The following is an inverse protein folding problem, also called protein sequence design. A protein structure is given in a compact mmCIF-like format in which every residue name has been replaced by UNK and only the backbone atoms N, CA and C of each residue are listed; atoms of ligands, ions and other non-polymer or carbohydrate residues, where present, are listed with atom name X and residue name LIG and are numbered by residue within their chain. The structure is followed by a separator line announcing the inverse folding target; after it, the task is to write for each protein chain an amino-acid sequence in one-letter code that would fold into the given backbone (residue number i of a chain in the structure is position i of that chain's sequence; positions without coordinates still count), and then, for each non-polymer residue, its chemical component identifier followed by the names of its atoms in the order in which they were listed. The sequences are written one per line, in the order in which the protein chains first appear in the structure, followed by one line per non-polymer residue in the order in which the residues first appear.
data_IF_491154753000
#
_entry.id   IF_491154753000
#
_cell.length_a   1.000
_cell.length_b   1.000
_cell.length_c   1.000
_cell.angle_alpha   90.00
_cell.angle_beta   90.00
_cell.angle_gamma   90.00
#
_symmetry.space_group_name_H-M   'P 1'
#
loop_
_entity.id
_entity.type
_entity.pdbx_description
1 polymer ?
#
# COMPACT_ATOMS: atom_id res chain seq x y z
N UNK A 1 10.41 -27.24 10.10
CA UNK A 1 9.55 -27.59 9.06
C UNK A 1 9.01 -26.34 8.43
N UNK A 2 9.28 -25.47 7.38
CA UNK A 2 8.49 -24.27 7.24
C UNK A 2 7.37 -24.65 6.65
N UNK A 3 5.86 -24.11 6.86
CA UNK A 3 5.31 -24.80 6.00
C UNK A 3 4.41 -23.32 5.33
N UNK A 4 4.69 -24.17 4.26
CA UNK A 4 4.25 -22.94 2.45
C UNK A 4 3.09 -23.31 2.43
N UNK A 5 2.46 -21.88 2.74
CA UNK A 5 1.27 -21.58 2.81
C UNK A 5 0.70 -21.57 1.17
N UNK A 6 0.23 -21.76 0.19
CA UNK A 6 -0.79 -21.04 -0.77
C UNK A 6 -1.56 -20.22 -0.66
N UNK A 7 -0.98 -19.25 -1.96
CA UNK A 7 -1.51 -18.16 -2.38
C UNK A 7 -3.07 -17.37 -1.66
N UNK A 8 -3.57 -18.89 -2.07
CA UNK A 8 -5.26 -18.50 -1.94
C UNK A 8 -5.46 -18.82 -0.30
N UNK A 9 -4.66 -18.76 0.56
CA UNK A 9 -4.64 -18.73 2.05
C UNK A 9 -5.63 -17.63 2.51
N UNK A 10 -6.21 -18.37 3.14
CA UNK A 10 -7.01 -17.54 4.14
C UNK A 10 -6.26 -15.97 4.91
N UNK A 11 -6.60 -14.56 5.25
CA UNK A 11 -6.14 -14.09 6.24
C UNK A 11 -5.96 -14.48 7.20
N UNK A 12 -4.92 -14.57 8.16
CA UNK A 12 -5.06 -14.87 9.55
C UNK A 12 -4.45 -13.21 10.38
N UNK A 13 -5.34 -12.75 10.90
CA UNK A 13 -5.03 -11.63 11.44
C UNK A 13 -3.82 -11.50 12.12
N UNK A 14 -3.80 -11.63 12.85
CA UNK A 14 -2.31 -12.04 13.92
C UNK A 14 -1.59 -12.05 13.36
N UNK A 15 -0.88 -12.57 12.34
CA UNK A 15 -0.43 -12.74 10.98
C UNK A 15 0.33 -11.57 10.06
N UNK A 16 -0.91 -10.97 9.96
CA UNK A 16 -1.39 -10.23 8.50
C UNK A 16 -1.22 -8.43 8.72
N UNK A 17 -0.56 -7.48 8.18
CA UNK A 17 -0.79 -6.58 8.24
C UNK A 17 -1.42 -5.93 6.82
N UNK A 18 -2.12 -5.12 7.32
CA UNK A 18 -2.67 -4.11 6.59
C UNK A 18 -1.60 -2.74 5.84
N UNK A 19 -1.26 -2.61 4.89
CA UNK A 19 0.11 -1.72 4.23
C UNK A 19 -0.72 -1.08 3.36
N UNK A 20 -0.71 0.13 3.54
CA UNK A 20 -1.75 1.41 2.94
C UNK A 20 -0.34 2.58 1.90
N UNK A 21 -0.33 2.24 0.87
CA UNK A 21 1.37 2.76 -0.24
C UNK A 21 0.57 4.08 -0.66
N UNK A 22 1.02 5.15 -0.28
CA UNK A 22 1.28 6.60 -0.78
C UNK A 22 -0.16 7.54 -1.15
N UNK A 23 -0.98 7.29 -0.39
CA UNK A 23 -2.72 7.59 0.09
C UNK A 23 -2.53 8.67 0.40
N UNK A 24 -1.35 9.91 0.07
CA UNK A 24 -1.11 11.50 0.63
C UNK A 24 -1.67 12.53 0.06
N UNK A 25 -1.62 13.28 0.45
CA UNK A 25 -2.16 14.73 -0.23
C UNK A 25 -1.71 14.97 -1.48
N UNK A 26 -0.26 14.95 -1.22
CA UNK A 26 1.07 15.58 -2.62
C UNK A 26 0.52 14.35 -3.73
N UNK A 27 -0.24 13.52 -3.31
CA UNK A 27 -0.40 12.54 -4.69
C UNK A 27 -2.38 12.60 -5.01
N UNK A 28 -2.72 12.75 -3.69
CA UNK A 28 -4.04 12.93 -4.08
C UNK A 28 -4.84 14.29 -4.60
N UNK A 29 -4.14 14.99 -4.52
CA UNK A 29 -4.49 16.70 -5.16
C UNK A 29 -4.21 17.33 -6.03
N UNK A 30 -3.05 16.51 -6.45
CA UNK A 30 -1.94 16.96 -8.23
C UNK A 30 -2.59 16.80 -9.12
N UNK A 31 -2.95 17.84 -10.33
CA UNK A 31 -2.95 17.79 -11.59
C UNK A 31 -4.61 16.53 -12.24
N UNK A 32 -5.74 17.05 -11.08
CA UNK A 32 -7.18 16.19 -11.82
C UNK A 32 -7.29 16.23 -13.19
N UNK A 33 -7.09 17.03 -13.68
CA UNK A 33 -7.62 17.86 -15.36
C UNK A 33 -6.52 17.15 -15.91
N UNK A 34 -5.11 16.35 -16.22
CA UNK A 34 -4.18 15.72 -16.82
C UNK A 34 -4.45 14.29 -16.47
N UNK A 35 -4.70 13.87 -15.44
CA UNK A 35 -5.17 12.90 -15.14
C UNK A 35 -6.25 12.09 -14.76
N UNK A 36 -7.98 12.01 -15.25
CA UNK A 36 -8.94 12.68 -14.32
C UNK A 36 -9.28 10.91 -14.58
N UNK A 37 -9.01 9.95 -15.56
CA UNK A 37 -9.26 8.34 -14.90
C UNK A 37 -8.44 8.24 -13.29
N UNK A 38 -7.85 8.78 -13.24
CA UNK A 38 -7.02 8.35 -11.91
C UNK A 38 -7.83 9.08 -10.69
N UNK A 39 -7.18 10.50 -11.03
CA UNK A 39 -8.36 10.88 -9.54
C UNK A 39 -9.67 10.85 -9.73
N UNK A 40 -10.55 10.28 -10.79
CA UNK A 40 -12.08 10.01 -10.27
C UNK A 40 -12.12 8.46 -9.52
N UNK A 41 -11.79 7.60 -10.08
CA UNK A 41 -10.86 6.55 -9.96
C UNK A 41 -10.77 6.33 -8.43
N UNK A 42 -9.49 7.23 -7.98
CA UNK A 42 -8.93 7.64 -7.03
C UNK A 42 -9.90 7.63 -5.80
N UNK A 43 -11.01 8.98 -5.70
CA UNK A 43 -11.74 9.68 -5.27
C UNK A 43 -13.26 8.57 -4.78
N UNK A 44 -13.51 7.96 -6.15
CA UNK A 44 -14.78 7.60 -6.19
C UNK A 44 -14.86 6.11 -5.51
N UNK A 45 -13.45 5.19 -5.49
CA UNK A 45 -13.68 4.42 -5.72
C UNK A 45 -12.35 3.95 -5.02
N UNK A 46 -11.48 3.92 -5.02
CA UNK A 46 -10.15 3.64 -3.89
C UNK A 46 -9.99 3.63 -2.93
N UNK A 47 -9.76 5.11 -2.16
CA UNK A 47 -10.02 6.08 -1.00
C UNK A 47 -11.27 5.37 -0.50
N UNK A 48 -12.22 5.18 -0.87
CA UNK A 48 -13.96 5.00 0.17
C UNK A 48 -13.37 3.10 0.69
N UNK A 49 -13.18 2.54 -0.27
CA UNK A 49 -12.68 0.89 -0.12
C UNK A 49 -11.26 0.74 0.77
N UNK A 50 -10.31 1.71 0.54
CA UNK A 50 -9.25 1.54 1.60
C UNK A 50 -9.93 1.94 3.07
N UNK A 51 -10.88 3.19 3.16
CA UNK A 51 -11.04 3.58 4.41
C UNK A 51 -12.18 2.46 5.23
N UNK A 52 -13.25 1.68 4.40
CA UNK A 52 -13.53 0.29 4.69
C UNK A 52 -12.91 -0.31 5.39
N UNK A 53 -11.81 -0.90 4.21
CA UNK A 53 -11.18 -2.10 4.66
C UNK A 53 -9.88 -1.91 5.76
N UNK A 54 -9.63 -0.53 5.75
CA UNK A 54 -9.19 -0.16 7.16
C UNK A 54 -9.69 -0.19 8.58
N UNK A 55 -10.83 0.37 8.56
CA UNK A 55 -11.99 -0.22 9.53
C UNK A 55 -12.24 -1.75 9.90
N UNK A 56 -12.22 -2.28 9.06
CA UNK A 56 -12.53 -4.19 9.05
C UNK A 56 -10.90 -4.98 9.87
N UNK A 57 -10.28 -4.10 8.88
CA UNK A 57 -8.95 -4.48 9.84
C UNK A 57 -8.54 -4.35 11.06
N UNK A 58 -8.65 -2.94 11.58
CA UNK A 58 -8.59 -2.86 13.13
C UNK A 58 -9.77 -3.20 13.78
N UNK A 59 -10.81 -3.70 13.33
CA UNK A 59 -12.02 -4.66 14.09
C UNK A 59 -11.59 -5.98 14.54
N UNK A 60 -10.40 -6.75 13.00
CA UNK A 60 -10.02 -8.17 13.35
C UNK A 60 -8.60 -7.71 13.99
N UNK A 61 -8.04 -6.77 14.53
CA UNK A 61 -6.86 -6.69 14.78
C UNK A 61 -6.06 -6.60 14.17
N UNK A 62 -6.13 -6.68 13.03
CA UNK A 62 -4.65 -6.43 11.76
C UNK A 62 -3.99 -5.11 12.05
N UNK A 63 -2.72 -5.42 12.00
CA UNK A 63 -2.07 -3.93 12.76
C UNK A 63 -1.56 -3.64 11.11
N UNK A 64 -2.06 -2.13 11.05
CA UNK A 64 -2.45 -1.27 9.75
C UNK A 64 -0.92 -0.41 9.91
N UNK A 65 -0.58 -0.45 8.58
CA UNK A 65 0.75 0.24 7.85
C UNK A 65 0.96 1.12 7.11
N UNK A 66 1.48 2.53 6.99
CA UNK A 66 1.60 3.31 6.13
C UNK A 66 2.64 3.41 5.63
N UNK A 67 2.49 3.83 4.28
CA UNK A 67 4.09 4.31 4.11
C UNK A 67 3.33 5.88 3.24
N UNK A 68 4.38 6.60 3.32
CA UNK A 68 4.45 8.21 2.42
C UNK A 68 5.81 8.57 1.85
N UNK A 69 5.72 9.03 0.54
CA UNK A 69 6.94 9.57 -0.29
C UNK A 69 7.03 10.77 0.57
N UNK A 70 8.23 10.56 1.15
CA UNK A 70 8.64 11.93 2.30
C UNK A 70 10.05 11.77 1.97
N UNK A 71 10.85 12.79 1.92
CA UNK A 71 12.36 13.38 1.63
C UNK A 71 12.59 13.35 3.08
N UNK A 72 14.06 12.75 3.81
CA UNK A 72 14.78 12.66 4.62
C UNK A 72 15.93 13.91 4.85
N UNK A 73 15.87 14.68 3.83
CA UNK A 73 16.75 15.72 3.69
C UNK A 73 15.64 16.79 2.94
N UNK A 74 15.90 18.17 3.28
CA UNK A 74 15.11 19.37 3.05
C UNK A 74 15.29 19.28 1.05
N UNK A 75 16.57 19.24 0.37
CA UNK A 75 16.81 19.47 -0.89
C UNK A 75 16.31 18.23 -1.38
N UNK A 76 16.18 16.84 -0.84
CA UNK A 76 15.36 15.24 -1.58
C UNK A 76 17.02 14.67 -2.36
N UNK A 77 18.37 15.05 -1.62
CA UNK A 77 19.16 14.02 -2.27
C UNK A 77 19.17 12.83 -2.04
N UNK A 78 18.59 12.31 -0.93
CA UNK A 78 18.37 10.94 -0.23
C UNK A 78 17.30 10.76 -1.25
N UNK A 79 16.87 10.84 -2.11
CA UNK A 79 15.72 10.08 -2.88
C UNK A 79 16.25 9.57 -4.11
N UNK A 80 15.61 8.25 -4.61
CA UNK A 80 16.37 7.29 -5.40
C UNK A 80 16.36 8.25 -6.82
N UNK A 81 17.16 7.50 -7.83
CA UNK A 81 17.00 8.12 -9.28
C UNK A 81 16.02 8.26 -9.55
N UNK A 82 15.34 7.25 -9.46
CA UNK A 82 13.77 7.19 -10.36
C UNK A 82 12.83 8.66 -9.70
N UNK A 83 13.23 8.91 -8.65
CA UNK A 83 12.09 10.01 -7.92
C UNK A 83 12.99 11.13 -8.17
N UNK A 84 14.45 11.34 -8.61
CA UNK A 84 14.96 12.67 -8.48
C UNK A 84 14.40 12.91 -10.41
N UNK A 85 14.26 11.42 -11.12
CA UNK A 85 14.30 12.04 -12.52
C UNK A 85 12.32 12.25 -12.83
N UNK A 86 11.62 11.56 -12.25
CA UNK A 86 10.06 12.04 -12.15
C UNK A 86 9.41 12.83 -11.24
N UNK A 87 10.37 13.64 -10.24
CA UNK A 87 9.95 14.95 -9.62
C UNK A 87 9.29 14.73 -8.33
N UNK A 88 9.07 13.64 -8.18
CA UNK A 88 8.80 13.25 -6.53
C UNK A 88 9.80 13.51 -5.56
N UNK A 89 9.15 14.87 -5.20
CA UNK A 89 9.61 15.28 -4.19
C UNK A 89 8.86 16.35 -3.01
N UNK A 90 8.59 15.34 -1.96
CA UNK A 90 7.77 15.42 -0.78
C UNK A 90 8.48 16.32 0.66
N UNK A 91 9.07 17.34 0.70
CA UNK A 91 9.53 17.90 1.51
C UNK A 91 9.05 17.25 3.20
N UNK A 92 10.31 16.55 3.97
CA UNK A 92 10.04 16.40 5.52
C UNK A 92 8.90 16.92 6.49
N UNK A 93 7.58 16.77 6.85
CA UNK A 93 6.55 17.62 7.23
C UNK A 93 6.11 18.37 7.20
N UNK A 94 6.00 18.08 5.48
CA UNK A 94 5.25 18.85 4.36
C UNK A 94 3.62 18.20 4.22
N UNK A 95 2.85 18.89 4.19
CA UNK A 95 1.58 18.76 3.69
C UNK A 95 0.85 18.01 2.77
N UNK A 96 2.30 17.81 1.70
CA UNK A 96 1.98 16.82 0.80
C UNK A 96 2.43 15.68 1.31
N UNK A 97 3.31 15.63 2.76
CA UNK A 97 3.58 14.38 2.90
C UNK A 97 2.62 13.61 3.79
N UNK A 98 1.23 14.30 3.92
CA UNK A 98 0.43 13.73 4.94
C UNK A 98 -0.33 12.86 4.38
N UNK A 99 -0.98 11.78 4.91
CA UNK A 99 -2.13 11.11 4.48
C UNK A 99 -2.95 12.40 4.41
N UNK A 100 -4.11 11.55 3.43
CA UNK A 100 -5.38 12.15 3.21
C UNK A 100 -6.46 12.17 4.74
N UNK A 101 -7.32 13.16 4.59
CA UNK A 101 -7.51 13.18 6.26
C UNK A 101 -8.55 11.85 6.32
N UNK A 102 -9.23 10.88 5.05
CA UNK A 102 -9.56 10.36 5.39
C UNK A 102 -8.84 8.73 6.01
N UNK A 103 -7.85 8.69 5.70
CA UNK A 103 -7.22 7.83 5.68
C UNK A 103 -6.16 8.19 7.06
N UNK A 104 -5.83 9.45 7.75
CA UNK A 104 -5.26 9.83 8.76
C UNK A 104 -4.82 8.41 9.55
N UNK A 105 -3.89 8.41 10.12
CA UNK A 105 -3.04 7.23 10.55
C UNK A 105 -3.73 7.96 12.41
N UNK A 106 -3.51 6.43 12.88
CA UNK A 106 -3.73 6.95 14.42
C UNK A 106 -2.46 7.28 15.24
N UNK A 107 -2.23 8.23 16.17
CA UNK A 107 -1.11 8.44 16.97
C UNK A 107 -0.04 7.54 17.54
N UNK A 108 -0.59 5.78 16.73
CA UNK A 108 -0.35 4.75 17.27
C UNK A 108 0.01 4.31 16.06
N UNK A 109 -0.49 4.33 15.26
CA UNK A 109 0.16 3.37 14.18
C UNK A 109 1.44 3.45 13.77
N UNK A 110 1.66 3.00 12.67
CA UNK A 110 3.37 2.99 12.13
C UNK A 110 3.05 3.68 10.88
N UNK A 111 4.09 5.05 10.37
CA UNK A 111 3.98 5.86 8.83
C UNK A 111 5.33 5.68 8.80
N UNK A 112 6.04 5.02 7.47
CA UNK A 112 7.12 4.98 7.50
C UNK A 112 7.68 5.92 5.97
N UNK A 113 8.17 7.06 6.34
CA UNK A 113 8.73 7.36 5.36
C UNK A 113 9.81 7.04 4.31
N UNK A 114 9.07 7.05 2.72
CA UNK A 114 9.88 6.36 1.89
C UNK A 114 10.55 7.64 0.72
N UNK A 115 11.81 6.50 -0.02
CA UNK A 115 12.38 7.43 -0.81
C UNK A 115 12.73 6.96 -2.28
N UNK A 116 12.13 5.95 -2.50
CA UNK A 116 11.59 4.72 -3.72
C UNK A 116 10.64 4.08 -3.75
N UNK A 117 10.09 3.84 -5.10
CA UNK A 117 9.01 3.18 -5.00
C UNK A 117 8.52 1.99 -4.16
N UNK A 118 9.68 0.76 -3.95
CA UNK A 118 9.84 -0.34 -3.25
C UNK A 118 9.74 0.28 -1.56
N UNK A 119 9.29 0.20 -0.97
CA UNK A 119 9.53 0.77 0.69
C UNK A 119 10.17 -0.64 1.55
N UNK A 120 10.24 -1.45 0.77
CA UNK A 120 11.15 -2.68 1.43
C UNK A 120 12.78 -1.93 1.07
N UNK A 121 13.50 -1.20 -0.01
CA UNK A 121 14.33 -1.17 -0.55
C UNK A 121 14.57 0.35 0.65
N UNK A 122 13.56 1.58 0.39
CA UNK A 122 14.05 2.89 1.39
C UNK A 122 13.67 2.87 2.90
N UNK A 123 12.68 1.79 3.38
CA UNK A 123 12.29 2.31 4.87
C UNK A 123 12.76 0.58 5.93
N UNK A 124 12.37 0.65 6.81
CA UNK A 124 12.78 -0.42 7.91
C UNK A 124 11.51 -1.13 7.72
N UNK A 125 10.56 -1.53 6.22
CA UNK A 125 9.45 -1.65 6.88
C UNK A 125 9.54 -3.46 7.04
N UNK A 126 10.72 -4.15 6.45
CA UNK A 126 10.91 -5.44 6.43
C UNK A 126 11.09 -6.26 7.67
N UNK A 127 12.04 -4.85 8.74
CA UNK A 127 12.51 -4.81 9.85
C UNK A 127 11.03 -5.09 11.14
N UNK A 128 10.62 -4.03 10.84
CA UNK A 128 9.17 -3.97 11.29
C UNK A 128 8.13 -4.80 11.39
N UNK A 129 7.84 -5.55 10.26
CA UNK A 129 6.94 -6.70 9.84
C UNK A 129 7.15 -8.06 10.69
N UNK A 130 9.09 -8.44 10.55
CA UNK A 130 9.65 -8.97 11.37
C UNK A 130 9.45 -9.41 12.74
N UNK A 131 9.80 -8.02 13.37
CA UNK A 131 9.75 -7.92 14.82
C UNK A 131 8.44 -7.91 15.26
N UNK A 132 7.07 -7.65 14.93
CA UNK A 132 5.98 -7.69 14.93
C UNK A 132 5.45 -8.82 14.99
N UNK A 133 5.97 -9.79 14.34
CA UNK A 133 5.89 -11.06 14.02
C UNK A 133 4.70 -11.49 12.52
N UNK A 134 4.83 -10.61 12.00
CA UNK A 134 3.69 -10.36 10.26
C UNK A 134 4.78 -11.03 9.24
N UNK A 135 3.90 -12.27 8.69
CA UNK A 135 4.55 -12.92 7.72
C UNK A 135 3.59 -12.84 6.39
N UNK A 136 2.22 -12.11 6.23
CA UNK A 136 1.77 -11.97 5.57
C UNK A 136 1.09 -9.97 5.50
N UNK A 137 0.85 -9.82 3.99
CA UNK A 137 0.95 -8.26 3.81
C UNK A 137 -0.29 -8.15 3.03
N UNK A 138 -1.72 -7.42 2.88
CA UNK A 138 -1.99 -6.90 2.12
C UNK A 138 -1.87 -5.73 1.65
N UNK A 139 -1.86 -5.21 0.32
CA UNK A 139 -1.83 -4.31 0.35
C UNK A 139 -2.67 -3.42 -0.80
N UNK A 140 -2.73 -1.93 -0.81
CA UNK A 140 -3.35 -1.37 -1.02
C UNK A 140 -2.94 0.32 -1.60
N UNK A 141 -3.45 1.18 -2.72
CA UNK A 141 -2.78 2.23 -2.38
C UNK A 141 -2.17 2.89 -3.95
N UNK A 142 -1.40 3.63 -4.11
CA UNK A 142 -0.85 4.34 -5.35
C UNK A 142 0.97 3.87 -5.67
N UNK A 143 0.99 3.70 -7.02
CA UNK A 143 0.48 3.40 -8.33
C UNK A 143 0.50 1.91 -8.30
N UNK A 144 -0.98 1.20 -9.16
CA UNK A 144 -1.04 0.23 -9.26
C UNK A 144 0.27 -0.81 -10.22
N UNK A 145 1.11 -0.03 -10.94
CA UNK A 145 2.45 -0.14 -11.96
C UNK A 145 3.56 0.05 -11.29
N UNK A 146 3.32 1.22 -10.07
CA UNK A 146 4.77 1.53 -9.63
C UNK A 146 5.02 1.20 -7.83
N UNK A 147 4.56 1.75 -7.38
CA UNK A 147 4.68 1.24 -5.32
C UNK A 147 4.09 0.06 -5.15
N UNK A 148 2.87 0.19 -6.23
CA UNK A 148 2.19 -1.54 -5.37
C UNK A 148 2.78 -2.30 -6.33
N UNK A 149 3.79 -2.32 -7.00
CA UNK A 149 4.14 -3.00 -8.04
C UNK A 149 5.77 -4.01 -7.34
N UNK A 150 6.06 -2.84 -7.15
CA UNK A 150 7.55 -2.85 -6.86
C UNK A 150 7.22 -3.85 -5.32
N UNK A 151 6.13 -3.22 -4.40
CA UNK A 151 5.94 -3.58 -2.77
C UNK A 151 5.63 -5.43 -2.64
N UNK A 152 4.60 -5.50 -3.96
CA UNK A 152 4.12 -7.07 -4.13
C UNK A 152 5.41 -8.12 -4.89
N UNK A 153 6.04 -7.84 -5.03
CA UNK A 153 7.46 -8.31 -6.03
C UNK A 153 8.38 -8.60 -4.68
N UNK A 154 9.21 -7.25 -4.55
CA UNK A 154 10.16 -7.14 -2.84
C UNK A 154 9.16 -7.96 -1.65
N UNK A 155 8.33 -7.81 -1.83
CA UNK A 155 7.63 -8.63 -0.68
C UNK A 155 7.53 -10.57 -0.63
N UNK A 156 7.13 -10.55 -2.05
CA UNK A 156 7.08 -11.65 -2.61
C UNK A 156 8.39 -12.62 -2.06
N UNK A 157 9.30 -11.67 -2.54
CA UNK A 157 11.02 -12.55 -2.83
C UNK A 157 11.54 -12.32 -1.43
N UNK A 158 10.97 -11.64 -0.44
CA UNK A 158 11.28 -11.51 1.24
C UNK A 158 10.69 -12.79 1.99
N UNK A 159 9.80 -13.68 1.35
CA UNK A 159 9.16 -14.28 1.80
C UNK A 159 7.89 -14.31 2.62
N UNK A 160 6.94 -12.41 2.70
CA UNK A 160 5.84 -12.46 2.77
C UNK A 160 5.02 -13.11 1.65
N UNK A 161 3.44 -13.49 2.20
CA UNK A 161 2.37 -13.88 1.49
C UNK A 161 1.74 -12.55 1.40
N UNK A 162 1.94 -12.22 0.22
CA UNK A 162 1.08 -10.88 -0.10
C UNK A 162 -0.34 -11.17 -1.00
N UNK A 163 -1.00 -10.05 -0.46
CA UNK A 163 -2.39 -10.02 -1.19
C UNK A 163 -2.84 -8.51 -1.74
N UNK A 164 -2.81 -8.40 -3.26
CA UNK A 164 -3.18 -6.85 -3.48
C UNK A 164 -4.87 -7.22 -3.83
N UNK A 165 -4.82 -5.74 -3.64
CA UNK A 165 -6.44 -5.29 -3.22
C UNK A 165 -6.59 -4.66 -4.53
N UNK A 166 -7.24 -5.46 -5.58
CA UNK A 166 -7.67 -5.09 -6.90
C UNK A 166 -8.33 -3.62 -6.85
N UNK A 167 -9.57 -3.46 -6.20
CA UNK A 167 -10.04 -2.35 -6.39
C UNK A 167 -9.71 -1.30 -4.81
N UNK A 168 -8.75 -1.37 -4.53
CA UNK A 168 -8.16 -0.86 -3.44
C UNK A 168 -6.74 0.16 -4.12
N UNK A 169 -6.81 -0.13 -5.05
CA UNK A 169 -5.41 0.58 -6.01
C UNK A 169 -5.88 1.24 -7.52
N UNK A 170 -5.43 2.01 -8.01
CA UNK A 170 -5.12 2.33 -9.47
C UNK A 170 -4.13 2.64 -9.95
N UNK A 171 -4.06 3.29 -11.20
CA UNK A 171 -2.64 4.15 -11.92
C UNK A 171 -3.39 5.45 -13.07
N UNK A 172 -2.67 5.77 -13.27
CA UNK A 172 -3.25 6.35 -14.78
C UNK A 172 -3.91 6.15 -15.94
N UNK A 173 -3.85 5.18 -15.91
CA UNK A 173 -5.21 4.71 -16.59
C UNK A 173 -5.73 3.21 -16.56
N UNK A 174 -7.10 2.70 -16.75
CA UNK A 174 -7.28 1.43 -16.82
C UNK A 174 -6.77 0.14 -17.50
N UNK A 175 -6.48 0.40 -18.59
CA UNK A 175 -5.28 0.05 -19.28
C UNK A 175 -3.99 -0.59 -19.05
N UNK A 176 -3.27 0.24 -17.78
CA UNK A 176 -2.54 0.19 -17.15
C UNK A 176 -2.33 -0.75 -15.99
N UNK A 177 -3.80 -0.24 -15.04
CA UNK A 177 -4.29 -0.75 -14.39
C UNK A 177 -4.08 -2.19 -14.65
N UNK A 178 -5.05 -2.40 -15.18
CA UNK A 178 -5.10 -3.83 -15.67
C UNK A 178 -3.89 -4.74 -15.94
N UNK A 179 -2.62 -4.24 -16.83
CA UNK A 179 -1.94 -4.97 -16.98
C UNK A 179 -0.50 -4.83 -16.33
N UNK A 180 -0.62 -4.46 -15.06
CA UNK A 180 0.11 -4.43 -13.82
C UNK A 180 -0.28 -5.10 -12.95
N UNK A 181 -1.77 -5.26 -12.59
CA UNK A 181 -2.59 -6.82 -11.88
C UNK A 181 -2.54 -8.08 -12.94
N UNK A 182 -2.12 -8.00 -14.33
CA UNK A 182 -1.62 -9.25 -15.05
C UNK A 182 -0.18 -9.46 -14.43
N UNK A 183 0.53 -8.44 -14.69
CA UNK A 183 2.55 -8.74 -14.61
C UNK A 183 2.13 -9.17 -12.97
N UNK A 184 2.13 -8.95 -12.15
CA UNK A 184 2.12 -9.67 -11.08
C UNK A 184 1.63 -10.41 -9.79
N UNK A 185 0.38 -10.95 -10.81
CA UNK A 185 -0.61 -12.28 -10.16
C UNK A 185 0.04 -13.18 -9.68
N UNK A 186 1.23 -13.19 -10.68
CA UNK A 186 2.26 -14.64 -9.89
C UNK A 186 3.11 -14.48 -8.69
N UNK A 187 2.98 -13.26 -8.23
CA UNK A 187 3.32 -13.33 -6.86
C UNK A 187 2.86 -13.03 -5.49
N UNK A 188 1.44 -12.59 -5.61
CA UNK A 188 0.47 -12.54 -4.66
C UNK A 188 -1.31 -12.83 -4.99
N UNK A 189 -2.03 -12.89 -4.35
CA UNK A 189 -3.22 -13.21 -4.12
C UNK A 189 -3.67 -11.66 -4.64
N UNK A 190 -4.51 -11.97 -5.11
CA UNK A 190 -5.76 -10.93 -5.50
C UNK A 190 -6.95 -11.04 -4.84
N UNK A 191 -7.62 -9.28 -4.15
CA UNK A 191 -8.82 -10.03 -3.74
C UNK A 191 -9.50 -8.68 -4.32
N UNK A 192 -10.79 -8.30 -4.06
CA UNK A 192 -11.00 -6.72 -3.68
C UNK A 192 -11.89 -6.76 -2.07
N UNK A 193 -11.65 -5.23 -2.23
CA UNK A 193 -11.98 -4.95 -0.53
C UNK A 193 -13.38 -5.75 -0.20
N UNK A 194 -14.31 -5.96 -1.01
CA UNK A 194 -15.65 -6.73 -0.64
C UNK A 194 -15.07 -7.98 0.00
N UNK A 195 -14.56 -8.80 -0.61
CA UNK A 195 -14.22 -10.49 -0.38
C UNK A 195 -12.98 -10.40 0.33
N UNK A 196 -12.37 -9.16 1.01
CA UNK A 196 -11.23 -9.20 2.62
C UNK A 196 -12.22 -8.75 3.31
N UNK A 197 -13.09 -7.97 3.06
CA UNK A 197 -13.99 -7.76 4.41
C UNK A 197 -14.90 -8.66 4.56
N UNK A 198 -15.89 -9.45 3.68
CA UNK A 198 -15.96 -10.85 4.33
C UNK A 198 -15.40 -11.68 4.94
N UNK A 199 -14.17 -12.13 4.26
CA UNK A 199 -13.53 -13.16 5.21
C UNK A 199 -13.07 -12.71 6.47
N UNK A 200 -12.97 -11.09 6.76
CA UNK A 200 -12.44 -11.14 8.14
C UNK A 200 -13.50 -10.90 8.97
N UNK A 201 -14.52 -11.10 8.36
CA UNK A 201 -16.07 -11.27 9.48
C UNK A 201 -16.27 -12.34 9.97
N UNK A 202 -15.48 -13.83 9.15
CA UNK A 202 -15.64 -14.59 9.80
C UNK A 202 -14.97 -15.49 10.08
N UNK A 203 -13.87 -14.45 10.15
CA UNK A 203 -12.21 -15.32 11.26
C UNK A 203 -12.57 -15.11 12.88
N UNK A 204 -13.31 -13.72 12.79
CA UNK A 204 -13.74 -13.05 14.59
C UNK A 204 -14.87 -14.12 15.18
N UNK A 205 -14.94 -15.40 14.64
CA UNK A 205 -16.28 -15.99 15.57
C UNK A 205 -15.24 -16.94 16.56
#
# INVERSE_FOLDING_TARGET
MMIIRPRTASVVPERTALLLIDVQNGICTRRPEVEPYFYDTMHGTVIPNLVRLRIAAHRAGIEVVYTVIESLTADGRDRSLDYKLTGFHFPRGSEDARMVAELAPAPDEIVLPKTSSSPSNSTTLDYVLRNIGKDAVIVGGFQTDQCIDHTVRDGADRGYAMTCITDGCTTKTEARHRAALDAFKGYCRQATTGELIAELASTGR
#
